data_IF_505822968483
#
_entry.id   IF_505822968483
#
_cell.length_a   1.000
_cell.length_b   1.000
_cell.length_c   1.000
_cell.angle_alpha   90.00
_cell.angle_beta   90.00
_cell.angle_gamma   90.00
#
_symmetry.space_group_name_H-M   'P 1'
#
loop_
_entity.id
_entity.type
_entity.pdbx_description
1 polymer ?
#
# COMPACT_ATOMS: atom_id res chain seq x y z
N UNK A 1 22.93 1.53 4.38
CA UNK A 1 22.68 2.69 5.20
C UNK A 1 21.16 2.57 6.14
N UNK A 2 20.33 2.30 4.84
CA UNK A 2 18.48 2.08 5.14
C UNK A 2 18.89 1.13 4.34
N UNK A 3 17.73 -0.22 5.25
CA UNK A 3 17.78 -1.34 4.68
C UNK A 3 15.98 -1.41 3.87
N UNK A 4 16.24 -1.02 2.58
CA UNK A 4 15.31 -0.02 1.98
C UNK A 4 14.38 -1.72 0.97
N UNK A 5 13.63 -2.54 1.07
CA UNK A 5 12.86 -3.48 0.50
C UNK A 5 12.22 -2.94 -0.85
N UNK A 6 11.62 -1.71 -0.41
CA UNK A 6 11.21 -1.43 -2.43
C UNK A 6 11.54 0.06 -2.15
N UNK A 7 11.49 0.15 -3.37
CA UNK A 7 11.75 1.54 -4.15
C UNK A 7 10.77 1.73 -5.39
N UNK A 8 10.37 2.59 -4.79
CA UNK A 8 9.01 3.39 -5.85
C UNK A 8 9.71 4.40 -6.74
N UNK A 9 9.49 4.16 -7.72
CA UNK A 9 10.00 5.35 -9.38
C UNK A 9 8.57 5.38 -10.02
N UNK A 10 8.81 7.03 -10.01
CA UNK A 10 7.96 7.87 -11.15
C UNK A 10 7.84 7.53 -12.37
N UNK A 11 7.29 6.91 -13.45
CA UNK A 11 7.26 6.57 -14.19
C UNK A 11 7.20 7.64 -15.78
N UNK A 12 6.69 9.08 -15.30
CA UNK A 12 5.78 9.58 -15.97
C UNK A 12 7.08 10.25 -16.82
N UNK A 13 8.40 9.80 -16.62
CA UNK A 13 9.75 10.82 -17.11
C UNK A 13 10.34 9.30 -17.70
N UNK A 14 10.66 9.06 -19.02
CA UNK A 14 11.43 8.29 -19.33
C UNK A 14 10.76 7.12 -19.92
N UNK A 15 9.72 6.46 -19.61
CA UNK A 15 8.94 5.59 -20.39
C UNK A 15 9.18 4.17 -19.47
N UNK A 16 9.63 4.07 -18.38
CA UNK A 16 9.86 2.76 -17.72
C UNK A 16 11.77 2.79 -17.81
N UNK A 17 12.96 3.66 -18.79
CA UNK A 17 14.04 3.77 -18.47
C UNK A 17 14.48 3.48 -17.51
N UNK A 18 14.39 4.59 -16.69
CA UNK A 18 14.96 4.40 -15.46
C UNK A 18 14.81 2.96 -14.64
N UNK A 19 13.44 3.19 -14.24
CA UNK A 19 12.88 1.99 -13.44
C UNK A 19 13.99 0.52 -14.13
N UNK A 20 14.21 -0.07 -15.58
CA UNK A 20 14.75 -0.80 -16.14
C UNK A 20 16.67 -0.80 -15.89
N UNK A 21 17.39 0.23 -15.83
CA UNK A 21 18.61 1.26 -15.22
C UNK A 21 18.55 0.59 -14.26
N UNK A 22 17.67 0.97 -12.74
CA UNK A 22 17.79 0.57 -11.99
C UNK A 22 17.56 -1.33 -11.50
N UNK A 23 16.85 -1.73 -12.37
CA UNK A 23 16.76 -3.84 -11.97
C UNK A 23 17.37 -4.09 -12.31
N UNK A 24 18.80 -3.71 -13.79
CA UNK A 24 20.02 -3.94 -14.44
C UNK A 24 20.79 -4.18 -13.08
N UNK A 25 21.23 -2.57 -12.72
CA UNK A 25 22.08 -2.61 -11.25
C UNK A 25 22.15 -3.29 -10.14
N UNK A 26 20.66 -3.62 -9.87
CA UNK A 26 19.97 -4.15 -8.38
C UNK A 26 20.67 -5.86 -9.05
N UNK A 27 20.30 -6.35 -10.29
CA UNK A 27 20.88 -7.59 -10.82
C UNK A 27 22.36 -7.69 -10.55
N UNK A 28 23.43 -6.64 -10.85
CA UNK A 28 24.82 -6.56 -10.92
C UNK A 28 24.95 -6.21 -9.76
N UNK A 29 24.63 -5.45 -8.47
CA UNK A 29 25.40 -6.00 -7.54
C UNK A 29 24.51 -6.74 -6.54
N UNK A 30 23.52 -7.25 -6.87
CA UNK A 30 23.58 -8.82 -5.82
C UNK A 30 22.28 -8.29 -4.76
N UNK A 31 21.22 -6.67 -5.09
CA UNK A 31 20.57 -5.81 -4.26
C UNK A 31 18.93 -6.53 -4.44
N UNK A 32 18.80 -6.86 -3.30
CA UNK A 32 17.51 -7.65 -3.06
C UNK A 32 16.35 -6.38 -2.88
N UNK A 33 16.37 -5.64 -4.31
CA UNK A 33 14.94 -4.29 -3.87
C UNK A 33 13.94 -4.33 -4.94
N UNK A 34 12.88 -4.70 -4.19
CA UNK A 34 12.21 -4.36 -5.37
C UNK A 34 11.70 -3.08 -5.88
N UNK A 35 10.86 -3.29 -7.40
CA UNK A 35 11.00 -2.10 -7.81
C UNK A 35 9.96 -1.86 -8.04
N UNK A 36 8.87 -0.57 -7.76
CA UNK A 36 7.54 -0.40 -8.38
C UNK A 36 7.58 0.96 -9.06
N UNK A 37 6.66 1.07 -9.91
CA UNK A 37 6.36 1.89 -10.43
C UNK A 37 5.16 2.69 -10.13
N UNK A 38 5.17 4.17 -10.16
CA UNK A 38 3.87 4.42 -10.29
C UNK A 38 3.50 5.60 -10.94
N UNK A 39 2.55 5.89 -11.45
CA UNK A 39 1.78 6.79 -12.51
C UNK A 39 0.88 7.61 -12.36
N UNK A 40 1.31 9.27 -12.70
CA UNK A 40 0.76 10.33 -11.64
C UNK A 40 -0.28 10.74 -12.87
N UNK A 41 -1.27 10.45 -12.69
CA UNK A 41 -2.37 10.61 -13.45
C UNK A 41 -3.13 12.12 -13.31
N UNK A 42 -2.94 12.83 -12.34
CA UNK A 42 -3.85 14.20 -11.62
C UNK A 42 -2.75 14.77 -11.46
N UNK A 43 -3.16 16.04 -11.07
CA UNK A 43 -2.63 17.39 -10.33
C UNK A 43 -1.46 17.33 -9.35
N UNK A 44 -0.52 17.34 -9.70
CA UNK A 44 0.97 17.06 -8.20
C UNK A 44 0.31 17.74 -6.83
N UNK A 45 -0.04 18.86 -6.70
CA UNK A 45 -0.69 19.35 -5.43
C UNK A 45 -2.02 18.92 -5.25
N UNK A 46 -2.90 18.25 -5.43
CA UNK A 46 -4.16 17.84 -5.49
C UNK A 46 -4.19 16.61 -5.01
N UNK A 47 -2.63 15.38 -5.78
CA UNK A 47 -2.15 14.22 -5.17
C UNK A 47 -1.57 14.33 -3.76
N UNK A 48 -0.67 15.84 -3.80
CA UNK A 48 -0.27 15.64 -2.26
C UNK A 48 -1.27 15.97 -1.15
N UNK A 49 -2.25 16.94 -1.49
CA UNK A 49 -3.08 17.08 -0.72
C UNK A 49 -3.98 15.64 -0.08
N UNK A 50 -4.47 15.14 -1.37
CA UNK A 50 -5.55 13.99 -1.16
C UNK A 50 -4.87 12.52 -0.45
N UNK A 51 -3.64 12.32 -0.61
CA UNK A 51 -3.18 11.31 -0.04
C UNK A 51 -2.46 11.77 1.51
N UNK A 52 -2.32 13.25 1.96
CA UNK A 52 -1.99 13.47 3.15
C UNK A 52 -2.32 13.92 4.53
N UNK A 53 -3.79 14.85 3.58
CA UNK A 53 -4.87 15.12 4.34
C UNK A 53 -5.57 14.43 5.36
N UNK A 54 -6.30 12.87 4.62
CA UNK A 54 -6.71 12.18 5.54
C UNK A 54 -6.13 11.84 6.43
N UNK A 55 -4.42 11.55 6.15
CA UNK A 55 -3.39 10.97 7.43
C UNK A 55 -2.86 12.02 8.62
N UNK A 56 -3.27 13.57 8.16
CA UNK A 56 -2.82 14.32 8.84
C UNK A 56 -4.25 14.67 10.31
N UNK A 57 -5.55 14.75 9.56
CA UNK A 57 -6.52 14.56 10.11
C UNK A 57 -6.54 13.46 11.17
N UNK A 58 -6.58 12.22 11.03
CA UNK A 58 -6.45 10.83 11.84
C UNK A 58 -5.29 11.09 12.68
N UNK A 59 -4.53 11.92 12.74
CA UNK A 59 -3.29 11.94 13.77
C UNK A 59 -2.41 10.69 13.46
N UNK A 60 -2.38 10.12 12.04
CA UNK A 60 -1.80 8.61 11.74
C UNK A 60 -0.26 9.22 11.32
N UNK A 61 -0.17 10.00 11.64
CA UNK A 61 1.39 10.44 10.88
C UNK A 61 2.06 10.87 12.14
N UNK A 62 3.40 9.36 12.28
CA UNK A 62 4.39 10.18 13.29
C UNK A 62 6.00 10.50 12.60
N UNK A 63 6.33 11.28 13.34
CA UNK A 63 7.71 12.06 13.12
C UNK A 63 8.44 11.54 13.81
N UNK A 64 9.62 11.33 13.92
CA UNK A 64 10.42 11.19 14.70
C UNK A 64 11.25 12.88 14.43
N UNK A 65 11.64 13.43 15.62
CA UNK A 65 12.79 14.74 15.70
C UNK A 65 13.87 14.58 15.37
N UNK A 66 14.34 13.64 15.08
CA UNK A 66 15.39 13.63 14.22
C UNK A 66 15.70 13.99 12.55
N UNK A 67 14.00 13.50 12.08
CA UNK A 67 13.94 14.24 10.91
C UNK A 67 13.59 15.79 10.35
N UNK A 68 13.30 16.51 11.94
CA UNK A 68 13.48 17.38 11.58
C UNK A 68 14.49 18.13 12.04
N UNK A 69 15.72 18.01 12.67
CA UNK A 69 16.46 18.38 12.79
C UNK A 69 17.82 17.46 11.59
N UNK A 70 17.59 16.14 10.85
CA UNK A 70 18.24 16.12 9.38
C UNK A 70 17.69 17.04 8.43
N UNK A 71 16.17 17.15 8.33
CA UNK A 71 15.82 18.86 7.23
C UNK A 71 16.43 19.61 7.11
N UNK A 72 16.48 20.09 8.55
CA UNK A 72 17.27 21.43 8.73
C UNK A 72 18.84 21.50 8.37
N UNK A 73 19.73 20.49 8.57
CA UNK A 73 20.86 20.40 8.24
C UNK A 73 21.44 20.17 7.13
N UNK A 74 20.43 19.00 6.33
CA UNK A 74 20.45 18.73 4.79
C UNK A 74 20.06 19.87 3.91
N UNK A 75 20.17 21.44 4.02
CA UNK A 75 19.60 22.42 3.30
C UNK A 75 20.99 23.82 3.88
N UNK A 76 21.52 23.30 4.45
CA UNK A 76 22.66 24.18 5.05
C UNK A 76 23.67 24.47 4.23
N UNK A 77 24.05 23.95 2.79
CA UNK A 77 24.61 24.42 2.07
C UNK A 77 23.51 25.82 1.34
N UNK A 78 22.54 25.58 0.89
CA UNK A 78 21.67 26.61 0.79
C UNK A 78 21.36 28.05 1.23
N UNK A 79 21.49 29.41 0.46
CA UNK A 79 21.55 30.41 1.06
C UNK A 79 20.67 31.07 2.22
N UNK A 80 21.13 31.54 3.43
CA UNK A 80 20.16 31.34 4.36
C UNK A 80 18.62 31.94 3.68
N UNK A 81 18.04 32.61 2.97
CA UNK A 81 17.23 33.10 2.36
C UNK A 81 16.15 32.78 2.32
N UNK A 82 16.65 31.29 1.57
CA UNK A 82 15.93 30.44 0.98
C UNK A 82 15.94 28.81 1.13
N UNK A 83 16.80 29.06 2.37
CA UNK A 83 16.51 27.60 3.37
C UNK A 83 15.68 26.81 3.69
N UNK A 84 14.90 28.22 3.76
CA UNK A 84 13.40 27.16 4.00
C UNK A 84 12.48 26.65 3.52
N UNK A 85 12.54 27.55 2.45
CA UNK A 85 11.68 26.95 1.26
C UNK A 85 11.48 25.21 0.82
N UNK A 86 13.39 24.44 1.03
CA UNK A 86 13.65 23.17 1.14
C UNK A 86 13.32 22.20 1.95
N UNK A 87 12.96 23.10 3.23
CA UNK A 87 12.20 22.29 4.43
C UNK A 87 10.55 21.44 4.24
N UNK A 88 10.75 20.06 4.78
CA UNK A 88 9.96 19.94 4.89
C UNK A 88 8.70 20.18 5.35
N UNK A 89 9.04 20.78 6.70
CA UNK A 89 8.29 21.61 7.41
C UNK A 89 7.66 22.77 6.85
N UNK A 90 8.36 23.61 5.94
CA UNK A 90 8.05 24.60 5.27
C UNK A 90 6.76 24.00 4.17
N UNK A 91 7.80 23.15 3.77
CA UNK A 91 6.34 22.47 2.31
C UNK A 91 5.13 22.04 2.55
N UNK A 92 5.17 21.18 3.81
CA UNK A 92 3.95 21.09 4.57
C UNK A 92 2.77 22.10 5.07
N UNK A 93 3.37 23.31 5.49
CA UNK A 93 2.78 24.40 6.39
C UNK A 93 1.77 25.26 4.67
N UNK A 94 2.31 25.59 4.02
CA UNK A 94 2.19 26.46 2.69
C UNK A 94 1.74 25.17 1.54
N UNK A 95 1.57 24.16 1.66
CA UNK A 95 0.78 23.46 0.78
C UNK A 95 -0.49 23.88 0.46
N UNK A 96 -0.82 23.95 -0.70
CA UNK A 96 -2.24 24.03 -1.25
C UNK A 96 -2.89 23.44 -2.29
N UNK A 97 -4.16 23.34 -2.45
CA UNK A 97 -4.63 23.25 -3.94
C UNK A 97 -4.50 24.20 -5.25
N UNK A 98 -3.86 25.02 -5.00
CA UNK A 98 -3.28 26.24 -5.67
C UNK A 98 -2.24 25.78 -6.64
N UNK A 99 -1.95 25.65 -7.62
CA UNK A 99 -1.15 25.20 -8.61
C UNK A 99 0.13 26.69 -8.27
N UNK A 100 0.97 25.77 -7.57
CA UNK A 100 2.70 26.50 -7.62
C UNK A 100 2.78 26.90 -6.17
N UNK A 101 1.92 26.32 -5.02
CA UNK A 101 1.87 27.31 -3.78
C UNK A 101 2.83 27.00 -3.28
N UNK A 102 3.91 26.20 -3.53
CA UNK A 102 5.63 25.94 -3.14
C UNK A 102 6.15 25.42 -4.12
N UNK A 103 7.40 26.73 -4.12
CA UNK A 103 8.66 26.33 -5.50
C UNK A 103 8.83 25.04 -5.26
N UNK A 104 9.15 25.01 -4.09
CA UNK A 104 10.39 23.18 -3.94
C UNK A 104 9.60 22.55 -3.28
N UNK A 105 9.17 21.39 -3.89
CA UNK A 105 7.87 20.48 -3.61
C UNK A 105 8.00 18.82 -3.27
N UNK A 106 9.55 18.78 -3.27
CA UNK A 106 10.18 17.42 -3.85
C UNK A 106 10.25 16.42 -2.52
N UNK A 107 9.88 17.33 -1.21
CA UNK A 107 10.67 16.35 0.19
C UNK A 107 8.44 15.82 0.39
N UNK A 108 7.74 17.12 -0.37
CA UNK A 108 6.43 16.51 0.27
C UNK A 108 5.48 15.76 -1.10
N UNK A 109 6.26 15.89 -1.74
CA UNK A 109 5.53 14.95 -2.90
C UNK A 109 6.30 13.39 -2.79
N UNK A 110 7.68 13.44 -2.21
CA UNK A 110 8.30 12.08 -1.97
C UNK A 110 7.37 11.50 -0.56
N UNK A 111 7.13 12.06 0.41
CA UNK A 111 6.17 11.76 1.51
C UNK A 111 5.03 11.75 1.14
N UNK A 112 4.62 12.16 0.21
CA UNK A 112 2.99 11.87 -0.44
C UNK A 112 2.79 10.80 -1.13
N UNK A 113 4.11 10.03 -1.82
CA UNK A 113 3.90 9.16 -2.98
C UNK A 113 3.93 7.91 -1.71
N UNK A 114 5.38 7.89 -0.71
CA UNK A 114 5.34 7.06 0.82
C UNK A 114 3.89 7.04 1.04
N UNK A 115 3.06 7.95 2.11
CA UNK A 115 2.08 7.58 2.40
C UNK A 115 1.14 7.14 1.88
N UNK A 116 0.87 7.50 0.15
CA UNK A 116 -0.15 6.62 -0.71
C UNK A 116 -0.22 5.16 -1.06
N UNK A 117 1.22 4.60 -1.00
CA UNK A 117 2.01 3.42 -0.78
C UNK A 117 1.10 2.66 0.36
N UNK A 118 1.61 2.62 1.15
CA UNK A 118 1.36 2.65 2.63
C UNK A 118 0.07 2.41 2.72
N UNK A 119 -0.71 3.08 2.49
CA UNK A 119 -2.24 2.93 2.61
C UNK A 119 -2.95 2.39 1.56
N UNK A 120 -2.57 2.30 0.60
CA UNK A 120 -2.97 1.38 -0.31
C UNK A 120 -3.09 0.02 0.17
N UNK A 121 -1.14 -0.15 0.55
CA UNK A 121 -0.64 -1.69 1.09
C UNK A 121 -1.62 -2.43 1.93
N UNK A 122 -1.89 -1.43 3.12
CA UNK A 122 -2.65 -1.73 4.11
C UNK A 122 -3.75 -1.75 4.29
N UNK A 123 -4.93 -1.47 2.91
CA UNK A 123 -6.51 -1.46 2.78
C UNK A 123 -6.22 -3.13 1.66
N UNK A 124 -5.10 -3.45 1.17
CA UNK A 124 -5.14 -4.89 0.52
C UNK A 124 -4.72 -5.60 1.64
N UNK A 125 -4.28 -5.62 2.37
CA UNK A 125 -4.50 -6.22 3.76
C UNK A 125 -5.24 -6.88 4.46
N UNK A 126 -5.55 -5.56 4.60
CA UNK A 126 -7.46 -5.60 5.47
C UNK A 126 -8.13 -6.03 4.65
N UNK A 127 -8.27 -5.89 3.53
CA UNK A 127 -9.40 -6.75 2.50
C UNK A 127 -9.34 -8.18 2.81
N UNK A 128 -7.83 -8.64 2.35
CA UNK A 128 -7.29 -10.03 2.47
C UNK A 128 -7.71 -10.67 3.98
N UNK A 129 -7.76 -10.29 4.87
CA UNK A 129 -8.01 -10.29 6.15
C UNK A 129 -9.08 -11.00 6.42
N UNK A 130 -9.72 -9.62 5.92
CA UNK A 130 -11.41 -10.26 5.63
C UNK A 130 -11.95 -10.78 5.08
N UNK A 131 -11.59 -11.13 3.84
CA UNK A 131 -11.75 -12.64 2.58
C UNK A 131 -11.36 -13.84 3.48
N UNK A 132 -10.75 -13.96 4.76
CA UNK A 132 -9.52 -14.65 5.03
C UNK A 132 -10.59 -15.34 6.33
N UNK A 133 -11.02 -14.41 7.06
CA UNK A 133 -11.96 -14.32 8.08
C UNK A 133 -13.07 -14.89 7.76
N UNK A 134 -13.61 -14.57 6.74
CA UNK A 134 -15.00 -14.73 6.11
C UNK A 134 -15.07 -16.13 5.35
N UNK A 135 -14.18 -16.62 5.00
CA UNK A 135 -13.78 -17.91 4.17
C UNK A 135 -13.68 -19.47 5.76
N UNK A 136 -13.25 -18.95 6.58
CA UNK A 136 -12.87 -19.58 7.75
C UNK A 136 -14.18 -19.58 8.66
N UNK A 137 -14.99 -18.20 8.53
CA UNK A 137 -16.38 -18.83 9.32
C UNK A 137 -17.59 -19.26 8.68
N UNK A 138 -17.36 -19.25 6.94
CA UNK A 138 -18.18 -20.06 6.56
C UNK A 138 -17.77 -21.62 6.51
N UNK A 139 -16.14 -22.04 6.31
CA UNK A 139 -15.75 -23.32 6.40
C UNK A 139 -16.44 -24.07 7.55
N UNK A 140 -16.45 -23.28 9.04
CA UNK A 140 -16.90 -23.47 10.22
C UNK A 140 -18.28 -23.91 10.72
N UNK A 141 -18.86 -23.03 9.45
CA UNK A 141 -20.47 -22.82 9.95
C UNK A 141 -20.83 -24.14 8.33
N UNK A 142 -19.95 -24.54 7.22
CA UNK A 142 -19.81 -26.13 7.03
C UNK A 142 -19.86 -27.34 7.33
N UNK A 143 -18.72 -27.18 8.25
CA UNK A 143 -18.51 -28.20 9.29
C UNK A 143 -19.50 -28.88 10.15
N UNK A 144 -20.30 -27.51 10.95
CA UNK A 144 -21.44 -27.66 11.99
C UNK A 144 -22.41 -28.22 11.19
N UNK A 145 -22.50 -27.38 10.41
CA UNK A 145 -23.83 -28.40 9.30
C UNK A 145 -23.70 -29.48 8.57
N UNK A 146 -22.62 -30.30 8.44
CA UNK A 146 -22.09 -31.66 8.15
C UNK A 146 -22.27 -32.45 9.24
N UNK A 147 -21.96 -31.91 10.48
CA UNK A 147 -21.83 -32.88 11.13
C UNK A 147 -23.42 -32.74 11.98
N UNK A 148 -24.09 -31.90 11.38
CA UNK A 148 -25.57 -32.14 12.40
C UNK A 148 -25.86 -33.09 12.11
N UNK A 149 -26.90 -34.02 13.48
CA UNK A 149 -27.65 -35.35 12.85
C UNK A 149 -28.89 -35.42 12.00
N UNK A 150 -29.18 -34.20 12.34
CA UNK A 150 -30.55 -33.75 10.91
C UNK A 150 -30.07 -33.49 9.98
N UNK A 151 -28.60 -33.06 9.60
CA UNK A 151 -28.27 -32.31 8.30
C UNK A 151 -28.72 -33.29 6.72
N UNK A 152 -28.86 -35.06 7.21
CA UNK A 152 -29.57 -36.06 6.37
C UNK A 152 -30.76 -35.70 5.74
N UNK A 153 -31.53 -35.51 6.19
CA UNK A 153 -33.18 -34.91 6.11
C UNK A 153 -33.12 -33.55 5.54
N UNK A 154 -32.42 -32.92 5.94
CA UNK A 154 -32.26 -31.12 5.17
C UNK A 154 -31.45 -31.36 3.72
N UNK A 155 -30.74 -32.37 3.52
CA UNK A 155 -30.26 -32.71 2.40
C UNK A 155 -31.10 -33.24 1.61
N UNK A 156 -31.94 -33.90 1.65
CA UNK A 156 -33.20 -34.60 0.71
C UNK A 156 -34.54 -33.09 0.46
N UNK A 157 -34.12 -32.07 1.07
CA UNK A 157 -35.10 -31.01 0.91
C UNK A 157 -33.95 -30.00 0.11
N UNK A 158 -32.54 -30.17 -0.07
CA UNK A 158 -32.06 -28.83 -0.85
C UNK A 158 -31.28 -29.85 -2.08
N UNK A 159 -32.01 -31.05 -2.41
CA UNK A 159 -31.45 -32.22 -3.25
C UNK A 159 -30.07 -31.94 -3.64
N UNK A 160 -29.10 -31.79 -2.50
CA UNK A 160 -27.44 -32.35 -2.67
C UNK A 160 -27.56 -33.84 -2.29
N UNK A 161 -26.37 -34.37 -3.42
CA UNK A 161 -26.29 -35.52 -3.11
C UNK A 161 -25.26 -35.93 -2.02
N UNK A 162 -25.08 -37.15 -1.74
CA UNK A 162 -23.76 -37.77 -0.53
C UNK A 162 -22.73 -37.53 -1.86
N UNK A 163 -22.26 -37.92 -2.64
CA UNK A 163 -21.20 -37.69 -3.52
C UNK A 163 -20.52 -36.02 -3.37
N UNK A 164 -21.50 -35.88 -3.76
CA UNK A 164 -21.29 -34.12 -3.68
C UNK A 164 -20.67 -33.43 -2.19
N UNK A 165 -21.23 -34.38 -1.18
CA UNK A 165 -20.83 -34.05 0.35
C UNK A 165 -19.42 -34.12 0.20
N UNK A 166 -18.76 -35.28 -0.05
CA UNK A 166 -17.56 -35.53 -0.19
C UNK A 166 -16.59 -35.18 -0.70
N UNK A 167 -16.88 -34.65 -1.62
CA UNK A 167 -15.96 -33.64 -2.84
C UNK A 167 -16.17 -32.34 -1.88
N UNK A 168 -17.38 -31.23 -1.74
CA UNK A 168 -17.23 -30.33 -0.46
C UNK A 168 -16.18 -30.64 0.47
N UNK A 169 -16.20 -32.13 1.29
CA UNK A 169 -14.96 -32.24 2.45
C UNK A 169 -13.61 -32.51 1.74
N UNK A 170 -13.52 -32.42 0.53
CA UNK A 170 -12.02 -32.97 -0.78
C UNK A 170 -11.99 -31.43 -0.59
N UNK A 171 -12.82 -30.66 -1.07
CA UNK A 171 -12.31 -29.12 -1.22
C UNK A 171 -11.89 -28.40 0.23
N UNK A 172 -12.89 -28.77 0.94
CA UNK A 172 -12.34 -28.19 2.31
C UNK A 172 -11.34 -27.99 2.74
N UNK A 173 -10.17 -29.56 2.44
CA UNK A 173 -9.53 -29.94 2.83
C UNK A 173 -7.91 -29.95 2.48
N UNK A 174 -8.69 -29.65 0.69
CA UNK A 174 -7.16 -29.38 -0.63
C UNK A 174 -7.02 -27.67 -0.79
N UNK A 175 -6.33 -27.49 -0.13
CA UNK A 175 -5.58 -26.33 -0.78
C UNK A 175 -6.09 -25.60 -2.28
N UNK A 176 -6.15 -25.10 -2.61
CA UNK A 176 -6.44 -23.66 -4.03
C UNK A 176 -7.74 -24.09 -4.41
N UNK A 177 -8.45 -23.34 -3.82
CA UNK A 177 -9.41 -22.88 -4.90
C UNK A 177 -9.04 -20.89 -4.99
N UNK A 178 -8.40 -21.08 -6.29
CA UNK A 178 -7.76 -19.50 -7.03
C UNK A 178 -9.37 -19.39 -7.69
N UNK A 179 -10.16 -18.38 -7.14
CA UNK A 179 -11.16 -17.79 -7.25
C UNK A 179 -10.86 -16.51 -8.41
N UNK A 180 -11.11 -16.79 -9.80
CA UNK A 180 -11.20 -15.77 -10.63
C UNK A 180 -11.99 -14.62 -10.29
#
# INVERSE_FOLDING_TARGET
KYDASTLLIESNFGDGIVSELFRKHCQTTKTNINIEETRANVRKEHRIIDSLEPVFNQHRLVVDPAVITWDYKSNEDEATENRFQYMLAYQISRMCRERGAVRHDDRIDSLAQGVKWFTDALAISAQQQIKDRRKEEWLDHLEAWMDDPQAEANHMVLGLDLDQRKEARGLAKGTDMTWM
#
